data_IF_518014249179
#
_entry.id   IF_518014249179
#
_cell.length_a   1.000
_cell.length_b   1.000
_cell.length_c   1.000
_cell.angle_alpha   90.00
_cell.angle_beta   90.00
_cell.angle_gamma   90.00
#
_symmetry.space_group_name_H-M   'P 1'
#
loop_
_entity.id
_entity.type
_entity.pdbx_description
1 polymer ?
#
# COMPACT_ATOMS: atom_id res chain seq x y z
N UNK A 1 52.55 -34.38 -33.02
CA UNK A 1 52.81 -33.36 -32.81
C UNK A 1 51.28 -33.04 -33.32
N UNK A 2 50.13 -32.96 -32.58
CA UNK A 2 49.58 -31.41 -31.68
C UNK A 2 49.26 -30.80 -32.36
N UNK A 3 47.61 -30.19 -32.16
CA UNK A 3 46.61 -30.16 -31.38
C UNK A 3 45.34 -29.64 -32.43
N UNK A 4 44.36 -30.31 -32.64
CA UNK A 4 43.23 -29.80 -33.46
C UNK A 4 42.77 -29.08 -32.19
N UNK A 5 42.20 -28.12 -32.05
CA UNK A 5 41.47 -27.59 -30.77
C UNK A 5 40.02 -27.54 -31.50
N UNK A 6 39.19 -28.02 -30.89
CA UNK A 6 37.81 -27.82 -31.30
C UNK A 6 37.33 -27.49 -30.78
N UNK A 7 36.76 -25.95 -31.46
CA UNK A 7 36.61 -24.70 -30.91
C UNK A 7 34.98 -25.19 -30.54
N UNK A 8 33.87 -26.20 -29.30
CA UNK A 8 32.60 -26.14 -29.19
C UNK A 8 31.88 -24.97 -28.80
N UNK A 9 31.39 -24.59 -30.05
CA UNK A 9 30.40 -23.09 -29.98
C UNK A 9 29.13 -23.70 -29.35
N UNK A 10 29.23 -23.56 -27.89
CA UNK A 10 27.81 -24.05 -26.94
C UNK A 10 27.32 -23.08 -27.10
N UNK A 11 26.43 -22.93 -27.96
CA UNK A 11 25.33 -22.62 -28.21
C UNK A 11 24.02 -22.39 -27.22
N UNK A 12 24.51 -21.79 -25.76
CA UNK A 12 23.24 -21.77 -25.45
C UNK A 12 22.34 -20.87 -25.29
N UNK A 13 21.38 -21.79 -26.37
CA UNK A 13 19.85 -21.20 -26.19
C UNK A 13 19.51 -20.32 -24.88
N UNK A 14 19.47 -19.49 -24.64
CA UNK A 14 18.61 -19.19 -23.60
C UNK A 14 17.55 -18.57 -24.34
N UNK A 15 16.34 -19.65 -24.22
CA UNK A 15 15.51 -19.50 -24.23
C UNK A 15 14.81 -18.75 -22.90
N UNK A 16 14.94 -16.85 -23.19
CA UNK A 16 14.11 -16.08 -22.51
C UNK A 16 12.14 -16.98 -22.72
N UNK A 17 12.28 -18.05 -21.93
CA UNK A 17 10.75 -18.44 -21.50
C UNK A 17 9.80 -16.90 -21.13
N UNK A 18 9.40 -16.46 -21.92
CA UNK A 18 8.24 -15.27 -21.83
C UNK A 18 7.38 -15.72 -20.47
N UNK A 19 7.78 -15.37 -19.46
CA UNK A 19 6.38 -15.65 -18.61
C UNK A 19 5.39 -15.13 -18.66
N UNK A 20 4.51 -15.66 -19.24
CA UNK A 20 3.13 -15.63 -19.81
C UNK A 20 2.55 -14.63 -18.14
N UNK A 21 2.02 -13.54 -18.06
CA UNK A 21 1.63 -13.24 -17.18
C UNK A 21 0.30 -13.59 -16.70
N UNK A 22 -0.15 -14.32 -15.51
CA UNK A 22 -1.32 -14.89 -14.87
C UNK A 22 -2.32 -14.14 -14.85
N UNK A 23 -3.52 -13.83 -16.08
CA UNK A 23 -4.82 -13.01 -16.36
C UNK A 23 -4.80 -12.37 -14.69
N UNK A 24 -5.28 -11.23 -15.08
CA UNK A 24 -5.59 -10.49 -13.48
C UNK A 24 -7.02 -10.70 -12.92
N UNK A 25 -7.26 -11.00 -12.03
CA UNK A 25 -8.54 -11.47 -11.50
C UNK A 25 -9.00 -10.05 -10.42
N UNK A 26 -10.03 -9.17 -11.55
CA UNK A 26 -9.99 -8.20 -11.04
C UNK A 26 -11.17 -7.83 -9.33
N UNK A 27 -11.76 -8.70 -8.90
CA UNK A 27 -12.38 -9.44 -7.75
C UNK A 27 -11.51 -8.87 -6.58
N UNK A 28 -10.32 -9.26 -6.78
CA UNK A 28 -9.51 -8.95 -5.72
C UNK A 28 -9.01 -7.70 -5.40
N UNK A 29 -9.37 -6.49 -5.96
CA UNK A 29 -8.78 -5.28 -5.76
C UNK A 29 -10.80 -4.32 -5.03
N UNK A 30 -11.80 -4.80 -5.55
CA UNK A 30 -12.48 -4.67 -4.92
C UNK A 30 -13.32 -4.26 -3.32
N UNK A 31 -13.72 -3.99 -2.69
CA UNK A 31 -14.13 -3.54 -1.24
C UNK A 31 -13.15 -3.35 -0.14
N UNK A 32 -11.52 -3.30 -0.96
CA UNK A 32 -10.40 -3.18 -0.30
C UNK A 32 -10.12 -1.38 -0.39
N UNK A 33 -9.48 -1.49 0.66
CA UNK A 33 -8.36 -0.37 0.86
C UNK A 33 -6.88 -0.64 0.32
N UNK A 34 -6.23 0.12 -0.35
CA UNK A 34 -4.63 -0.10 -0.58
C UNK A 34 -4.53 1.25 -0.31
N UNK A 35 -3.03 1.14 0.66
CA UNK A 35 -2.46 2.27 0.76
C UNK A 35 -1.14 2.21 -0.04
N UNK A 36 -0.42 3.35 0.10
CA UNK A 36 0.94 3.67 -0.79
C UNK A 36 1.98 2.87 0.06
N UNK A 37 2.69 1.57 -0.36
CA UNK A 37 4.05 1.46 0.03
C UNK A 37 5.25 2.09 -0.34
N UNK A 38 5.39 1.76 -1.38
CA UNK A 38 6.77 1.97 -2.88
C UNK A 38 6.08 2.84 -3.25
N UNK A 39 7.07 3.97 -4.08
CA UNK A 39 7.26 4.72 -5.14
C UNK A 39 8.26 5.15 -5.84
N UNK A 40 8.40 4.53 -7.07
CA UNK A 40 9.85 4.41 -7.68
C UNK A 40 9.80 4.45 -9.18
N UNK A 41 10.75 4.87 -10.10
CA UNK A 41 11.02 5.06 -11.24
C UNK A 41 11.98 3.85 -11.70
N UNK A 42 11.34 4.02 -12.79
CA UNK A 42 12.49 2.49 -13.69
C UNK A 42 12.73 3.23 -14.81
N UNK A 43 14.22 3.05 -15.22
CA UNK A 43 14.57 3.35 -16.87
C UNK A 43 14.97 1.85 -17.39
N UNK A 44 13.64 1.49 -18.16
CA UNK A 44 13.72 0.43 -18.93
C UNK A 44 15.03 -0.02 -19.63
N UNK A 45 15.15 1.52 -20.65
CA UNK A 45 16.21 1.00 -21.20
C UNK A 45 17.68 1.52 -20.88
N UNK A 46 17.70 2.23 -19.48
CA UNK A 46 18.92 1.85 -18.85
C UNK A 46 19.21 1.26 -17.51
N UNK A 47 19.09 -0.40 -17.58
CA UNK A 47 18.76 -0.75 -15.77
C UNK A 47 19.97 -0.97 -15.15
N UNK A 48 21.23 -0.70 -15.69
CA UNK A 48 22.06 -0.14 -15.29
C UNK A 48 21.97 1.00 -14.33
N UNK A 49 21.60 2.32 -14.98
CA UNK A 49 21.03 2.86 -14.13
C UNK A 49 19.92 2.77 -12.67
N UNK A 50 19.81 2.03 -12.85
CA UNK A 50 19.21 1.24 -11.58
C UNK A 50 17.82 2.17 -11.49
N UNK A 51 17.28 1.37 -10.26
CA UNK A 51 15.78 1.73 -9.57
C UNK A 51 16.03 2.93 -8.81
N UNK A 52 15.29 4.19 -9.31
CA UNK A 52 15.21 5.44 -8.44
C UNK A 52 14.09 5.10 -7.28
N UNK A 53 14.54 4.96 -6.33
CA UNK A 53 12.89 4.39 -5.05
C UNK A 53 12.84 6.28 -4.81
N UNK A 54 11.72 6.27 -5.24
CA UNK A 54 11.26 8.01 -4.77
C UNK A 54 10.86 8.31 -3.38
N UNK A 55 10.15 6.96 -2.95
CA UNK A 55 9.37 7.11 -1.49
C UNK A 55 9.30 5.45 -1.24
N UNK A 56 9.33 4.76 -0.24
CA UNK A 56 9.23 3.95 0.89
C UNK A 56 9.02 4.12 2.01
N UNK A 57 7.81 3.09 2.18
CA UNK A 57 7.08 3.84 3.87
C UNK A 57 8.56 3.03 4.96
N UNK A 58 8.63 4.26 6.13
CA UNK A 58 9.73 3.70 6.63
C UNK A 58 10.68 4.50 6.96
N UNK A 59 10.90 4.79 5.56
CA UNK A 59 12.01 5.64 5.49
C UNK A 59 12.14 7.16 5.63
N UNK A 60 12.79 8.39 5.86
CA UNK A 60 12.55 9.72 5.89
C UNK A 60 12.99 10.39 4.59
N UNK A 61 11.94 10.14 3.38
CA UNK A 61 11.44 10.76 2.57
C UNK A 61 10.67 11.91 2.80
N UNK A 62 10.88 13.06 1.98
CA UNK A 62 10.59 14.34 1.94
C UNK A 62 9.15 14.54 1.52
N UNK A 63 8.57 13.51 0.82
CA UNK A 63 7.43 13.17 0.32
C UNK A 63 6.45 12.26 1.46
N UNK A 64 5.74 12.87 1.83
CA UNK A 64 4.91 11.69 3.04
C UNK A 64 3.44 11.47 2.07
N UNK A 65 4.17 10.27 1.74
CA UNK A 65 3.40 9.68 0.87
C UNK A 65 1.98 8.66 1.70
N UNK A 66 2.21 8.48 3.20
CA UNK A 66 1.49 7.45 3.50
C UNK A 66 0.20 7.68 4.06
N UNK A 67 -0.48 9.14 3.29
CA UNK A 67 -1.69 9.09 3.12
C UNK A 67 -2.05 9.21 2.12
N UNK A 68 -1.46 8.52 1.36
CA UNK A 68 -2.19 7.78 -0.36
C UNK A 68 -2.84 6.59 -0.23
N UNK A 69 -4.17 6.71 -0.38
CA UNK A 69 -5.14 5.53 -0.38
C UNK A 69 -6.09 5.21 -1.24
N UNK A 70 -6.50 4.37 -1.63
CA UNK A 70 -7.38 3.87 -3.13
C UNK A 70 -8.30 3.06 -2.43
N UNK A 71 -9.87 3.18 -2.49
CA UNK A 71 -10.53 2.01 -2.40
C UNK A 71 -11.21 1.97 -3.72
N UNK A 72 -12.30 0.43 -3.79
CA UNK A 72 -12.42 0.04 -5.63
C UNK A 72 -13.54 -0.28 -4.85
N UNK A 73 -14.85 0.27 -5.54
CA UNK A 73 -16.10 -0.20 -5.43
C UNK A 73 -16.65 -1.43 -6.86
N UNK A 74 -17.29 -2.02 -6.73
CA UNK A 74 -17.93 -3.52 -7.70
C UNK A 74 -18.56 -2.64 -8.90
N UNK A 75 -19.03 -1.70 -8.62
CA UNK A 75 -19.56 -0.53 -9.61
C UNK A 75 -19.12 0.64 -10.36
N UNK A 76 -17.66 -0.05 -10.57
CA UNK A 76 -16.44 0.80 -11.22
C UNK A 76 -15.91 2.16 -10.73
N UNK A 77 -16.92 2.75 -9.55
CA UNK A 77 -16.50 3.67 -8.68
C UNK A 77 -15.12 3.75 -7.82
N UNK A 78 -15.12 4.58 -7.42
CA UNK A 78 -14.03 4.66 -5.80
C UNK A 78 -13.33 5.91 -5.46
N UNK A 79 -12.97 5.89 -4.58
CA UNK A 79 -12.15 7.20 -3.93
C UNK A 79 -11.02 6.62 -2.89
N UNK A 80 -10.45 7.84 -2.32
CA UNK A 80 -9.09 7.50 -2.05
C UNK A 80 -9.09 9.08 -1.47
N UNK A 81 -7.46 8.81 -1.16
CA UNK A 81 -6.73 10.35 -0.47
C UNK A 81 -5.35 10.41 -1.51
N UNK A 82 -5.21 11.73 -1.79
CA UNK A 82 -3.82 12.00 -2.36
C UNK A 82 -2.82 12.12 -1.53
N UNK A 83 -1.57 12.39 -2.00
CA UNK A 83 -0.64 12.43 -0.78
C UNK A 83 -0.52 13.78 0.17
N UNK A 84 -1.07 14.56 -0.31
CA UNK A 84 -1.49 15.41 1.28
C UNK A 84 -2.45 15.17 1.87
N UNK A 85 -3.36 14.02 1.51
CA UNK A 85 -4.47 13.57 2.34
C UNK A 85 -5.64 13.87 1.96
N UNK A 86 -6.09 14.96 1.03
CA UNK A 86 -7.20 15.95 0.40
C UNK A 86 -7.91 14.30 -0.06
N UNK A 87 -9.07 14.14 0.05
CA UNK A 87 -9.84 12.95 -0.49
C UNK A 87 -10.61 13.65 -1.72
N UNK A 88 -10.35 11.98 -2.61
CA UNK A 88 -11.39 12.46 -3.89
C UNK A 88 -12.09 11.02 -4.32
N UNK A 89 -12.94 11.47 -5.39
CA UNK A 89 -14.04 10.13 -5.37
C UNK A 89 -14.04 10.39 -7.15
N UNK A 90 -12.97 9.19 -7.98
CA UNK A 90 -13.68 8.93 -9.54
C UNK A 90 -14.32 7.47 -9.81
N UNK A 91 -14.59 7.82 -11.20
CA UNK A 91 -15.01 6.29 -11.56
C UNK A 91 -13.98 5.55 -12.50
N UNK A 92 -13.85 4.31 -11.91
CA UNK A 92 -12.57 4.02 -12.85
C UNK A 92 -13.16 2.69 -13.95
N UNK A 93 -12.22 2.95 -14.44
CA UNK A 93 -12.86 1.65 -15.85
C UNK A 93 -11.55 0.66 -16.35
N UNK A 94 -11.73 -0.35 -16.21
CA UNK A 94 -10.71 -1.69 -16.87
C UNK A 94 -10.34 -1.59 -18.17
N UNK A 95 -9.77 -1.90 -19.06
CA UNK A 95 -9.74 -2.15 -20.31
C UNK A 95 -7.92 -2.80 -20.93
N UNK A 96 -8.93 -3.81 -21.57
CA UNK A 96 -8.10 -5.11 -21.64
C UNK A 96 -8.06 -6.41 -20.29
N UNK A 97 -6.62 -6.59 -20.59
CA UNK A 97 -6.42 -7.92 -19.19
C UNK A 97 -5.99 -6.61 -18.39
N UNK A 98 -5.38 -6.16 -18.54
CA UNK A 98 -4.47 -5.15 -17.05
C UNK A 98 -4.65 -3.52 -16.95
N UNK A 99 -5.40 -3.07 -17.88
CA UNK A 99 -5.36 -1.71 -17.84
C UNK A 99 -6.39 -1.20 -16.87
N UNK A 100 -5.82 -0.15 -15.89
CA UNK A 100 -6.93 0.46 -14.86
C UNK A 100 -7.15 2.06 -15.28
N UNK A 101 -7.90 2.74 -15.63
CA UNK A 101 -8.19 3.63 -15.75
C UNK A 101 -9.17 4.59 -15.12
N UNK A 102 -8.87 5.78 -14.30
CA UNK A 102 -9.29 6.88 -13.63
C UNK A 102 -9.75 7.72 -14.84
N UNK A 103 -11.19 8.09 -14.25
CA UNK A 103 -12.03 8.89 -15.37
C UNK A 103 -10.95 10.63 -15.05
N UNK A 104 -10.85 10.95 -16.52
CA UNK A 104 -10.33 12.37 -16.37
C UNK A 104 -8.53 11.82 -17.11
N UNK A 105 -7.82 10.80 -16.45
CA UNK A 105 -6.25 10.45 -16.69
C UNK A 105 -6.27 10.26 -18.14
N UNK A 106 -5.10 10.85 -18.25
CA UNK A 106 -4.28 11.24 -19.90
C UNK A 106 -3.59 9.70 -20.38
N UNK A 107 -3.31 8.54 -19.52
CA UNK A 107 -2.87 7.15 -19.59
C UNK A 107 -3.62 6.26 -18.54
N UNK A 108 -3.74 4.96 -18.90
CA UNK A 108 -4.10 4.25 -18.28
C UNK A 108 -2.57 3.81 -17.01
N UNK A 109 -2.74 3.22 -16.46
CA UNK A 109 -1.92 2.48 -15.08
C UNK A 109 -1.86 1.03 -15.76
N UNK A 110 -1.14 0.42 -15.79
CA UNK A 110 -1.00 -0.90 -15.91
C UNK A 110 -0.65 -1.73 -14.76
N UNK A 111 -1.90 -2.88 -14.73
CA UNK A 111 -2.04 -3.44 -13.06
C UNK A 111 -0.60 -4.60 -13.56
N UNK A 112 0.08 -4.41 -13.13
CA UNK A 112 1.37 -5.21 -12.82
C UNK A 112 1.55 -6.95 -12.03
N UNK A 113 0.89 -6.43 -10.96
CA UNK A 113 0.30 -7.51 -9.86
C UNK A 113 -0.61 -7.06 -8.89
N UNK A 114 -1.81 -8.53 -9.02
CA UNK A 114 -2.94 -7.72 -8.29
C UNK A 114 -3.40 -9.38 -7.51
N UNK A 115 -2.71 -9.37 -6.03
CA UNK A 115 -3.00 -10.18 -4.99
C UNK A 115 -4.00 -9.69 -3.68
N UNK A 116 -4.44 -11.23 -3.01
CA UNK A 116 -4.89 -10.35 -1.67
C UNK A 116 -4.26 -9.18 -1.12
N UNK A 117 -3.16 -9.21 -0.84
CA UNK A 117 -2.42 -8.00 -0.10
C UNK A 117 -1.96 -7.33 -0.93
N UNK A 118 -1.66 -7.44 -2.50
CA UNK A 118 -0.52 -6.26 -2.90
C UNK A 118 -1.41 -6.17 -4.32
N UNK A 119 -0.64 -4.78 -4.90
CA UNK A 119 -1.19 -4.06 -5.41
C UNK A 119 -0.35 -3.71 -6.13
N UNK A 120 0.05 -3.56 -7.87
CA UNK A 120 1.38 -3.06 -8.32
C UNK A 120 1.36 -2.50 -9.91
N UNK A 121 0.94 -1.16 -9.71
CA UNK A 121 0.89 -0.26 -10.70
C UNK A 121 2.05 0.33 -11.67
N UNK A 122 1.87 0.16 -13.00
CA UNK A 122 3.20 1.38 -13.97
C UNK A 122 2.22 2.21 -14.50
N UNK A 123 3.55 2.90 -14.80
CA UNK A 123 2.29 3.89 -15.29
C UNK A 123 3.88 5.04 -16.25
N UNK A 124 3.47 4.42 -18.10
CA UNK A 124 4.43 4.90 -18.91
C UNK A 124 4.51 6.16 -18.89
N UNK A 125 5.45 6.97 -19.13
CA UNK A 125 5.95 8.36 -18.83
C UNK A 125 6.63 9.05 -20.13
N UNK A 126 6.55 9.66 -21.14
CA UNK A 126 7.45 10.61 -21.79
C UNK A 126 8.21 11.50 -21.35
N UNK A 127 9.47 11.18 -20.34
CA UNK A 127 9.97 12.37 -20.01
C UNK A 127 11.38 13.17 -21.04
N UNK A 128 11.58 14.27 -21.40
CA UNK A 128 11.91 15.14 -22.11
C UNK A 128 13.23 15.93 -21.44
N UNK A 129 14.13 15.17 -21.48
CA UNK A 129 15.15 16.19 -20.54
C UNK A 129 15.68 17.28 -20.86
N UNK A 130 15.41 18.53 -20.32
CA UNK A 130 15.86 19.87 -20.19
C UNK A 130 17.09 20.06 -20.51
N UNK A 131 18.01 19.36 -20.56
CA UNK A 131 19.49 19.63 -20.79
C UNK A 131 19.89 18.92 -21.82
N UNK A 132 19.72 17.68 -22.26
CA UNK A 132 19.84 16.86 -23.63
C UNK A 132 19.02 17.30 -24.83
N UNK A 133 17.67 17.70 -24.40
CA UNK A 133 16.06 17.80 -25.31
C UNK A 133 16.22 16.22 -25.91
N UNK A 134 16.65 15.08 -25.31
CA UNK A 134 16.39 13.94 -25.28
C UNK A 134 14.92 13.02 -24.68
N UNK A 135 14.49 12.58 -25.47
CA UNK A 135 12.85 11.86 -24.79
C UNK A 135 13.52 10.44 -24.48
N UNK A 136 13.33 9.87 -22.97
CA UNK A 136 13.30 8.95 -22.87
C UNK A 136 11.77 8.56 -22.13
N UNK A 137 11.55 7.23 -22.29
CA UNK A 137 10.21 6.35 -21.15
C UNK A 137 10.95 5.84 -19.83
N UNK A 138 10.31 6.37 -18.95
CA UNK A 138 10.44 6.50 -17.50
C UNK A 138 8.67 5.36 -17.09
N UNK A 139 8.83 5.00 -16.35
CA UNK A 139 8.07 3.82 -15.58
C UNK A 139 8.02 4.22 -14.06
N UNK A 140 6.67 4.82 -13.75
CA UNK A 140 6.54 5.05 -12.21
C UNK A 140 5.75 4.15 -11.58
N UNK A 141 6.65 3.58 -10.78
CA UNK A 141 6.15 2.16 -10.38
C UNK A 141 5.53 2.60 -8.71
N UNK A 142 3.94 2.37 -8.57
CA UNK A 142 3.40 2.35 -7.23
C UNK A 142 3.35 1.06 -6.88
N UNK A 143 3.76 0.75 -5.90
CA UNK A 143 3.24 -0.99 -4.73
C UNK A 143 2.51 0.30 -3.85
N UNK A 144 1.38 -0.76 -3.94
CA UNK A 144 0.12 -0.71 -2.45
C UNK A 144 -0.24 -1.90 -1.94
N UNK A 145 -0.24 -1.71 -0.91
CA UNK A 145 -0.87 -2.87 0.62
C UNK A 145 -1.96 -2.67 0.44
N UNK A 146 -2.72 -3.81 0.85
CA UNK A 146 -3.77 -4.25 1.78
C UNK A 146 -3.85 -3.40 2.88
N UNK A 147 -4.42 -2.54 3.13
CA UNK A 147 -4.77 -1.39 4.18
C UNK A 147 -6.11 -1.22 5.10
N UNK A 148 -6.00 -2.56 5.84
CA UNK A 148 -7.41 -2.48 6.83
C UNK A 148 -6.88 -1.62 7.94
N UNK A 149 -8.20 -0.11 8.15
CA UNK A 149 -8.10 0.53 9.18
C UNK A 149 -8.82 0.20 10.53
N UNK A 150 -8.82 -1.14 10.31
CA UNK A 150 -9.07 -2.31 11.72
C UNK A 150 -8.58 -3.14 11.98
N UNK A 151 -7.28 -3.28 11.20
CA UNK A 151 -6.11 -3.99 11.39
C UNK A 151 -5.57 -3.84 12.82
N UNK A 152 -5.51 -2.47 13.02
CA UNK A 152 -4.90 -2.29 14.79
C UNK A 152 -6.08 -1.24 14.77
N UNK A 153 -6.93 -0.74 16.23
CA UNK A 153 -7.58 -0.11 17.03
C UNK A 153 -7.02 0.82 17.63
N UNK A 154 -6.45 2.18 16.46
CA UNK A 154 -5.27 3.20 17.51
C UNK A 154 -6.58 4.22 17.93
N UNK A 155 -5.93 4.68 19.23
CA UNK A 155 -6.75 5.99 19.74
C UNK A 155 -6.74 7.28 19.03
N UNK A 156 -7.79 7.79 18.23
CA UNK A 156 -7.70 9.04 17.40
C UNK A 156 -7.36 10.24 18.96
N UNK A 157 -7.49 10.38 19.61
CA UNK A 157 -7.80 11.46 21.07
C UNK A 157 -7.68 10.85 22.32
N UNK A 158 -7.35 11.56 23.26
CA UNK A 158 -7.52 11.19 25.13
C UNK A 158 -9.26 11.02 24.88
N UNK A 159 -9.54 9.76 25.79
CA UNK A 159 -10.94 9.75 25.99
C UNK A 159 -11.15 8.54 26.74
N UNK A 160 -12.40 7.83 26.61
CA UNK A 160 -13.04 6.74 27.54
C UNK A 160 -12.66 5.40 26.50
N UNK A 161 -12.45 4.31 27.34
CA UNK A 161 -12.24 3.21 26.80
C UNK A 161 -13.75 2.43 25.51
N UNK A 162 -14.34 2.60 26.50
CA UNK A 162 -16.12 2.61 25.86
C UNK A 162 -16.35 3.82 24.87
N UNK A 163 -15.60 5.00 24.49
CA UNK A 163 -16.23 5.66 23.54
C UNK A 163 -15.63 4.82 22.21
N UNK A 164 -16.77 4.36 20.94
CA UNK A 164 -16.49 4.58 19.84
C UNK A 164 -15.64 4.67 19.21
N UNK A 165 -15.88 6.56 19.27
CA UNK A 165 -15.33 7.62 18.84
C UNK A 165 -14.09 7.90 18.89
N UNK A 166 -13.40 7.06 19.91
CA UNK A 166 -11.87 7.08 20.34
C UNK A 166 -11.55 6.26 19.47
N UNK A 167 -11.77 5.61 18.91
CA UNK A 167 -10.68 4.66 18.09
C UNK A 167 -11.10 4.39 16.58
N UNK A 168 -9.54 4.02 15.61
CA UNK A 168 -9.52 4.58 13.87
C UNK A 168 -10.73 3.60 13.35
N UNK A 169 -11.57 2.70 13.73
CA UNK A 169 -12.52 1.55 13.50
C UNK A 169 -14.03 2.46 14.20
N UNK A 170 -13.97 3.22 14.60
CA UNK A 170 -15.29 3.73 15.56
C UNK A 170 -16.17 2.45 15.80
N UNK A 171 -15.67 1.47 16.91
CA UNK A 171 -15.98 0.88 17.59
C UNK A 171 -15.50 0.88 18.88
N UNK A 172 -15.78 -0.40 19.41
CA UNK A 172 -15.17 -0.24 20.93
C UNK A 172 -14.06 -1.66 20.74
N UNK A 173 -13.19 -1.66 20.89
CA UNK A 173 -12.19 -2.93 20.93
C UNK A 173 -12.44 -3.69 21.83
N UNK A 174 -12.55 -5.52 21.11
CA UNK A 174 -13.17 -6.62 21.53
C UNK A 174 -11.38 -7.77 21.69
N UNK A 175 -11.57 -8.72 22.00
CA UNK A 175 -10.63 -9.69 22.59
C UNK A 175 -10.07 -10.07 21.37
N UNK A 176 -10.05 -9.59 19.78
CA UNK A 176 -10.10 -10.44 19.26
C UNK A 176 -8.80 -8.92 18.21
N UNK A 177 -8.83 -7.68 18.35
CA UNK A 177 -8.55 -6.46 18.03
C UNK A 177 -7.20 -6.23 18.59
N UNK A 178 -5.93 -6.00 17.75
CA UNK A 178 -5.04 -5.41 18.71
C UNK A 178 -5.28 -3.81 18.60
N UNK A 179 -4.70 -3.32 19.75
CA UNK A 179 -4.83 -2.16 20.22
C UNK A 179 -3.76 -1.37 20.52
N UNK A 180 -3.63 -0.13 19.97
CA UNK A 180 -2.53 0.89 19.89
C UNK A 180 -3.06 2.03 20.65
N UNK A 181 -2.28 2.34 21.87
CA UNK A 181 -2.39 3.92 22.68
C UNK A 181 -1.75 4.99 22.01
N UNK A 182 -1.94 5.81 20.89
CA UNK A 182 -1.15 6.82 20.59
C UNK A 182 -0.24 7.66 21.36
N UNK A 183 0.66 7.78 21.27
CA UNK A 183 1.32 8.76 21.97
C UNK A 183 1.14 10.47 22.27
N UNK A 184 0.99 10.72 23.43
CA UNK A 184 0.60 12.05 24.15
C UNK A 184 -1.08 11.29 24.47
N UNK A 185 -1.54 10.53 24.13
CA UNK A 185 -3.36 10.29 24.20
C UNK A 185 -3.22 9.57 25.64
N UNK A 186 -4.34 9.90 26.66
CA UNK A 186 -4.81 9.44 27.65
C UNK A 186 -6.13 8.51 27.78
N UNK A 187 -5.88 7.31 27.45
CA UNK A 187 -7.31 6.58 27.47
C UNK A 187 -7.29 6.08 28.73
N UNK A 188 -9.08 6.02 28.94
CA UNK A 188 -9.62 5.97 30.73
C UNK A 188 -10.39 4.86 30.51
N UNK A 189 -10.03 3.45 31.28
CA UNK A 189 -11.23 2.64 31.43
C UNK A 189 -12.37 2.87 32.91
N UNK A 190 -13.71 3.04 32.55
CA UNK A 190 -14.35 3.52 33.26
C UNK A 190 -14.48 2.98 34.77
N UNK A 191 -14.90 2.76 36.03
CA UNK A 191 -15.20 2.60 37.15
C UNK A 191 -16.27 1.36 36.65
N UNK A 192 -15.97 0.39 37.25
CA UNK A 192 -16.83 -0.99 37.11
C UNK A 192 -17.00 -1.55 35.20
N UNK A 193 -15.85 -1.12 34.73
CA UNK A 193 -15.32 -1.70 33.24
C UNK A 193 -14.03 -2.38 32.72
N UNK A 194 -14.84 -3.62 32.07
CA UNK A 194 -13.88 -4.75 31.49
C UNK A 194 -13.78 -4.03 30.23
N UNK A 195 -12.13 -3.69 30.14
CA UNK A 195 -11.75 -3.40 28.34
C UNK A 195 -11.50 -4.82 27.90
N UNK A 196 -11.39 -4.64 26.25
CA UNK A 196 -10.90 -6.20 25.84
C UNK A 196 -9.58 -5.88 24.77
N UNK A 197 -8.71 -6.49 24.60
CA UNK A 197 -7.85 -6.03 23.31
C UNK A 197 -7.12 -7.78 23.26
N UNK A 198 -7.12 -7.90 21.72
CA UNK A 198 -6.13 -9.02 21.90
C UNK A 198 -4.78 -8.62 22.01
N UNK A 199 -3.75 -7.69 21.97
CA UNK A 199 -2.58 -7.25 22.21
C UNK A 199 -3.31 -5.71 22.54
N UNK A 200 -2.13 -5.05 23.24
CA UNK A 200 -2.17 -4.18 23.38
C UNK A 200 -0.35 -3.22 23.59
N UNK A 201 -0.62 -2.46 22.41
CA UNK A 201 1.09 -1.55 22.28
C UNK A 201 0.70 -0.30 22.91
N UNK A 202 1.03 0.21 24.18
CA UNK A 202 0.88 1.24 25.41
C UNK A 202 1.89 2.48 25.09
N UNK A 203 1.75 3.18 23.78
CA UNK A 203 2.95 4.52 23.08
C UNK A 203 2.58 5.47 24.11
N UNK A 204 1.03 5.65 24.56
CA UNK A 204 0.29 6.68 25.22
C UNK A 204 0.11 6.31 26.84
N UNK A 205 -0.46 6.93 27.65
CA UNK A 205 -1.15 6.19 28.91
C UNK A 205 -2.57 5.55 28.93
N UNK A 206 -2.60 4.37 29.42
CA UNK A 206 -3.77 3.65 30.43
C UNK A 206 -4.09 4.27 31.43
N UNK A 207 -5.22 4.46 31.75
CA UNK A 207 -5.55 5.16 33.29
C UNK A 207 -6.99 3.86 33.75
N UNK A 208 -6.41 2.68 34.68
CA UNK A 208 -8.02 2.04 35.16
C UNK A 208 -8.72 2.32 36.43
N UNK A 209 -9.51 2.98 36.31
CA UNK A 209 -10.41 3.46 37.42
C UNK A 209 -10.81 2.30 38.48
N UNK A 210 -11.50 2.97 39.47
CA UNK A 210 -11.98 1.68 40.32
C UNK A 210 -12.74 0.62 39.51
N UNK A 211 -11.93 -0.64 40.07
CA UNK A 211 -12.17 -2.39 40.03
C UNK A 211 -12.84 -2.23 37.92
N UNK A 212 -12.01 -1.29 37.49
CA UNK A 212 -11.81 -1.48 36.10
C UNK A 212 -11.10 -2.80 35.76
N UNK A 213 -11.00 -3.51 34.89
CA UNK A 213 -10.20 -4.46 34.26
C UNK A 213 -9.90 -3.90 32.84
N UNK A 214 -8.36 -4.83 32.81
CA UNK A 214 -7.96 -4.76 31.35
C UNK A 214 -7.35 -6.60 30.57
N UNK A 215 -8.50 -7.14 30.18
CA UNK A 215 -8.23 -8.63 29.46
C UNK A 215 -7.82 -8.62 27.79
N UNK A 216 -6.74 -8.98 27.86
CA UNK A 216 -6.19 -9.63 27.03
C UNK A 216 -6.07 -10.89 25.84
N UNK A 217 -5.64 -10.94 24.88
CA UNK A 217 -6.63 -12.09 24.40
C UNK A 217 -4.89 -12.94 24.50
N UNK A 218 -5.19 -14.41 24.54
CA UNK A 218 -4.01 -15.59 24.53
C UNK A 218 -3.69 -15.67 23.29
#
# INVERSE_FOLDING_TARGET
MRNIILLFVVSILFALSAFAQEPIVWDKLYSKRWRLDESSVLRPNNPDKGTLVLYSRGNFSRMNLDNRQMYFNEDGTGSGSDVEGNAFSRTWKFEGNNGLWAEGDRRPAEVVKLTDRELILQVKQTYKSPYTNEEEFLIAQDKYVLYDPCAVYESLRSGDWNDPTLWTCQQIPTINNKVQINKNHKVVVPDNYTAYAQTLRQNGKLNLKQNAKLVLGK
#
